data_IF_121640203103
#
_entry.id   IF_121640203103
#
_cell.length_a   1.000
_cell.length_b   1.000
_cell.length_c   1.000
_cell.angle_alpha   90.00
_cell.angle_beta   90.00
_cell.angle_gamma   90.00
#
_symmetry.space_group_name_H-M   'P 1'
#
loop_
_entity.id
_entity.type
_entity.pdbx_description
1 polymer ?
#
# COMPACT_ATOMS: atom_id res chain seq x y z
N UNK A 1 2.20 18.34 7.55
CA UNK A 1 2.71 17.35 8.18
C UNK A 1 2.52 16.10 6.97
N UNK A 2 1.02 15.93 6.24
CA UNK A 2 1.18 15.16 4.96
C UNK A 2 2.03 14.99 4.69
N UNK A 3 2.28 16.75 3.87
CA UNK A 3 3.37 16.36 2.82
C UNK A 3 4.73 16.37 3.52
N UNK A 4 4.80 16.92 4.37
CA UNK A 4 6.46 17.43 4.86
C UNK A 4 7.05 15.66 5.60
N UNK A 5 6.19 14.51 5.67
CA UNK A 5 6.36 13.17 5.80
C UNK A 5 6.72 12.67 4.37
N UNK A 6 6.25 12.60 2.84
CA UNK A 6 6.48 11.87 1.93
C UNK A 6 7.47 12.68 1.74
N UNK A 7 7.77 14.26 1.54
CA UNK A 7 9.51 14.92 1.23
C UNK A 7 10.26 13.96 2.05
N UNK A 8 10.57 13.75 2.75
CA UNK A 8 11.68 13.12 3.88
C UNK A 8 12.18 11.43 2.67
N UNK A 9 11.26 10.88 2.46
CA UNK A 9 11.35 9.91 1.98
C UNK A 9 11.17 10.22 0.14
N UNK A 10 11.00 10.77 -0.45
CA UNK A 10 10.89 10.80 -1.69
C UNK A 10 9.71 9.98 -2.21
N UNK A 11 8.62 10.10 -1.27
CA UNK A 11 7.55 9.36 -1.43
C UNK A 11 6.56 9.58 -2.44
N UNK A 12 6.01 9.12 -3.00
CA UNK A 12 4.80 9.69 -3.70
C UNK A 12 3.06 8.67 -3.58
N UNK A 13 2.59 9.47 -3.88
CA UNK A 13 1.10 8.86 -3.52
C UNK A 13 0.45 8.13 -5.02
N UNK A 14 -0.05 6.59 -4.37
CA UNK A 14 -0.57 6.01 -5.63
C UNK A 14 -1.38 6.63 -6.61
N UNK A 15 -1.59 6.15 -7.91
CA UNK A 15 -2.33 7.27 -8.86
C UNK A 15 -2.30 5.85 -9.72
N UNK A 16 -3.79 5.76 -10.40
CA UNK A 16 -4.22 4.98 -11.43
C UNK A 16 -3.45 4.77 -12.73
N UNK A 17 -2.87 6.46 -13.03
CA UNK A 17 -2.49 6.66 -14.58
C UNK A 17 -0.17 6.65 -13.76
N UNK A 18 -0.26 6.09 -12.90
CA UNK A 18 1.57 6.26 -12.66
C UNK A 18 1.76 4.45 -12.22
N UNK A 19 2.21 3.60 -13.10
CA UNK A 19 2.55 2.33 -12.18
C UNK A 19 3.68 2.26 -11.70
N UNK A 20 4.64 1.58 -10.76
CA UNK A 20 5.70 1.29 -10.33
C UNK A 20 7.00 0.74 -11.41
N UNK A 21 7.79 1.33 -11.35
CA UNK A 21 9.06 0.60 -12.44
C UNK A 21 9.60 0.41 -11.52
N UNK A 22 11.01 -0.61 -11.83
CA UNK A 22 12.22 -1.16 -11.10
C UNK A 22 13.27 0.40 -10.87
N UNK A 23 13.09 1.21 -11.20
CA UNK A 23 14.11 2.66 -10.97
C UNK A 23 13.19 3.13 -9.94
N UNK A 24 12.09 3.40 -9.75
CA UNK A 24 11.21 3.76 -8.25
C UNK A 24 12.23 2.87 -6.72
N UNK A 25 12.52 1.74 -6.68
CA UNK A 25 12.95 0.71 -6.01
C UNK A 25 14.60 1.16 -5.98
N UNK A 26 14.79 2.09 -4.70
CA UNK A 26 15.67 2.65 -4.39
C UNK A 26 16.56 2.23 -3.29
N UNK A 27 16.13 1.37 -2.52
CA UNK A 27 16.82 0.87 -1.26
C UNK A 27 17.68 -0.10 -1.98
N UNK A 28 18.59 -0.48 -0.69
CA UNK A 28 19.42 -1.46 -0.69
C UNK A 28 18.88 -2.73 -0.39
N UNK A 29 18.68 -4.12 -1.37
CA UNK A 29 18.49 -5.36 -0.81
C UNK A 29 19.12 -6.06 0.54
N UNK A 30 18.77 -6.87 1.18
CA UNK A 30 19.36 -7.38 2.28
C UNK A 30 20.28 -8.77 1.40
N UNK A 31 21.19 -8.72 1.98
CA UNK A 31 22.43 -10.04 1.78
C UNK A 31 22.07 -11.02 1.79
N UNK A 32 20.63 -11.44 2.38
CA UNK A 32 20.52 -12.64 2.57
C UNK A 32 18.85 -12.78 2.37
N UNK A 33 18.23 -14.01 2.55
CA UNK A 33 16.76 -14.06 2.29
C UNK A 33 16.27 -14.53 0.82
N UNK A 34 15.10 -15.03 0.76
CA UNK A 34 14.68 -15.57 -0.55
C UNK A 34 13.98 -14.63 -1.15
N UNK A 35 13.19 -13.67 -0.95
CA UNK A 35 12.81 -12.24 -1.19
C UNK A 35 13.40 -11.82 -2.11
N UNK A 36 13.25 -11.48 -3.29
CA UNK A 36 14.02 -11.18 -4.92
C UNK A 36 13.95 -9.42 -4.84
N UNK A 37 12.41 -9.05 -4.38
CA UNK A 37 12.01 -7.65 -4.69
C UNK A 37 11.38 -7.19 -3.10
N UNK A 38 10.96 -5.80 -2.48
CA UNK A 38 10.21 -5.27 -1.60
C UNK A 38 9.53 -4.12 -2.21
N UNK A 39 8.03 -4.50 -2.07
CA UNK A 39 7.68 -2.25 -1.90
C UNK A 39 7.60 -2.49 -0.61
N UNK A 40 8.01 -0.88 -0.33
CA UNK A 40 7.45 -0.64 1.12
C UNK A 40 6.41 0.83 0.46
N UNK A 41 5.40 0.87 1.57
CA UNK A 41 4.24 1.74 0.89
C UNK A 41 3.80 2.97 2.63
N UNK A 42 3.49 3.18 2.79
CA UNK A 42 2.62 3.70 4.12
C UNK A 42 1.47 4.28 3.65
N UNK A 43 0.71 4.30 4.57
CA UNK A 43 -0.80 4.95 5.28
C UNK A 43 -0.78 6.26 5.35
N UNK A 44 -0.98 7.12 5.00
CA UNK A 44 -0.45 8.20 5.42
C UNK A 44 -1.82 8.80 5.73
N UNK A 45 -2.13 9.36 7.22
CA UNK A 45 -3.82 9.94 7.10
C UNK A 45 -3.77 11.34 8.41
N UNK A 46 -4.71 12.09 8.34
CA UNK A 46 -5.07 12.42 9.07
C UNK A 46 -6.51 13.07 9.59
N UNK A 47 -7.34 14.02 10.50
CA UNK A 47 -8.44 14.47 10.37
C UNK A 47 -8.53 15.83 11.15
N UNK A 48 -9.48 16.40 11.04
CA UNK A 48 -9.84 17.43 11.40
C UNK A 48 -11.61 17.83 11.96
N UNK A 49 -11.78 18.22 12.60
CA UNK A 49 -13.11 18.83 12.96
C UNK A 49 -13.48 20.00 12.57
N UNK A 50 -14.71 20.49 11.83
CA UNK A 50 -15.14 21.90 11.81
C UNK A 50 -16.40 21.85 12.40
N UNK A 51 -16.86 22.12 13.46
CA UNK A 51 -18.28 22.24 14.00
C UNK A 51 -18.07 20.61 13.97
N UNK A 52 -19.71 19.81 13.90
CA UNK A 52 -19.49 18.41 13.52
C UNK A 52 -19.16 17.57 12.53
N UNK A 53 -18.54 18.57 11.18
CA UNK A 53 -18.17 17.79 10.39
C UNK A 53 -16.62 17.38 10.32
N UNK A 54 -16.73 16.13 10.18
CA UNK A 54 -15.52 15.05 10.13
C UNK A 54 -14.45 14.77 8.86
N UNK A 55 -13.16 15.45 8.42
CA UNK A 55 -12.54 15.68 7.66
C UNK A 55 -11.34 14.89 7.57
N UNK A 56 -11.46 13.38 7.30
CA UNK A 56 -10.62 12.65 7.00
C UNK A 56 -9.71 12.09 6.19
N UNK A 57 -8.51 12.09 6.13
CA UNK A 57 -7.60 12.15 4.71
C UNK A 57 -6.97 11.03 4.61
N UNK A 58 -6.60 10.02 3.78
CA UNK A 58 -5.50 8.87 4.17
C UNK A 58 -4.99 9.07 2.73
N UNK A 59 -3.73 8.63 2.17
CA UNK A 59 -3.43 7.86 1.20
C UNK A 59 -2.31 7.16 1.10
N UNK A 60 -1.98 5.75 0.25
CA UNK A 60 -1.17 5.34 0.01
C UNK A 60 -0.05 5.73 -1.05
N UNK A 61 0.94 5.48 -0.39
CA UNK A 61 2.36 6.62 -0.83
C UNK A 61 3.19 5.44 -0.77
N UNK A 62 4.19 5.24 -1.75
CA UNK A 62 5.43 4.10 -2.01
C UNK A 62 6.43 4.95 -1.37
N UNK A 63 7.50 4.10 -0.75
CA UNK A 63 8.43 5.04 -0.57
C UNK A 63 9.80 4.36 -0.82
N UNK A 64 10.23 5.53 -2.06
CA UNK A 64 11.43 4.74 -2.88
C UNK A 64 12.76 4.17 -2.52
N UNK A 65 13.09 4.58 -0.98
CA UNK A 65 14.35 4.14 -0.07
C UNK A 65 13.89 3.30 0.38
N UNK A 66 13.04 2.78 0.72
CA UNK A 66 12.94 1.49 2.05
C UNK A 66 12.51 0.24 0.89
N UNK A 67 12.08 0.75 -0.82
CA UNK A 67 11.51 -0.56 -1.49
C UNK A 67 12.80 -0.70 -2.60
N UNK A 68 13.29 -2.33 -2.63
CA UNK A 68 14.40 -2.62 -3.21
C UNK A 68 14.02 -3.82 -4.04
N UNK A 69 14.84 -4.26 -5.13
CA UNK A 69 14.95 -5.05 -6.02
C UNK A 69 16.49 -5.59 -6.18
N UNK A 70 16.83 -7.52 -5.99
CA UNK A 70 18.06 -7.83 -6.18
C UNK A 70 17.96 -7.89 -7.71
N UNK A 71 19.26 -7.52 -7.88
CA UNK A 71 20.03 -7.87 -9.42
C UNK A 71 19.81 -8.89 -10.33
N UNK A 72 19.85 -10.31 -8.94
CA UNK A 72 18.95 -11.42 -9.57
C UNK A 72 18.10 -11.59 -10.29
N UNK A 73 16.65 -10.52 -9.99
CA UNK A 73 15.29 -10.65 -10.30
C UNK A 73 15.25 -9.54 -11.91
N UNK A 74 16.61 -8.81 -11.90
CA UNK A 74 16.49 -8.03 -12.89
C UNK A 74 17.22 -8.45 -14.57
N UNK A 75 17.82 -9.41 -13.79
CA UNK A 75 18.64 -10.03 -15.11
C UNK A 75 17.33 -11.36 -15.64
N UNK A 76 16.87 -11.87 -15.53
CA UNK A 76 15.90 -13.04 -15.83
C UNK A 76 14.44 -12.16 -16.19
N UNK A 77 14.29 -12.00 -17.70
CA UNK A 77 12.94 -11.42 -17.86
C UNK A 77 11.60 -11.77 -18.04
N UNK A 78 11.16 -12.85 -17.50
CA UNK A 78 9.94 -13.64 -16.88
C UNK A 78 10.57 -13.48 -15.33
N UNK A 79 11.20 -13.32 -14.97
CA UNK A 79 11.25 -12.99 -13.26
C UNK A 79 10.83 -12.17 -12.98
N UNK A 80 11.58 -10.46 -13.60
CA UNK A 80 11.50 -9.35 -13.62
C UNK A 80 9.94 -8.60 -13.71
N UNK A 81 9.36 -9.57 -14.58
CA UNK A 81 7.96 -9.19 -14.94
C UNK A 81 7.34 -9.42 -14.23
N UNK A 82 6.82 -10.50 -13.36
CA UNK A 82 6.06 -11.27 -12.55
C UNK A 82 6.62 -10.45 -11.20
N UNK A 83 7.54 -10.28 -10.79
CA UNK A 83 7.97 -9.84 -9.49
C UNK A 83 7.57 -8.34 -9.68
N UNK A 84 7.67 -7.74 -10.91
CA UNK A 84 7.45 -5.85 -10.59
C UNK A 84 5.95 -6.15 -10.37
N UNK A 85 5.14 -7.08 -11.25
CA UNK A 85 3.57 -7.21 -11.09
C UNK A 85 3.33 -7.68 -9.37
N UNK A 86 3.96 -8.50 -9.18
CA UNK A 86 3.68 -8.61 -7.90
C UNK A 86 3.53 -7.15 -6.44
N UNK A 87 4.75 -6.75 -6.38
CA UNK A 87 5.47 -5.43 -6.07
C UNK A 87 4.13 -4.26 -6.53
N UNK A 88 3.38 -4.42 -7.46
CA UNK A 88 2.67 -3.42 -7.90
C UNK A 88 0.90 -3.62 -6.97
N UNK A 89 1.34 -4.68 -6.76
CA UNK A 89 -0.35 -5.13 -6.32
C UNK A 89 -0.14 -4.81 -4.96
N UNK A 90 0.68 -5.17 -4.46
CA UNK A 90 1.09 -4.40 -2.83
C UNK A 90 0.63 -3.10 -2.64
N UNK A 91 1.43 -2.11 -3.77
CA UNK A 91 0.96 -1.17 -3.63
C UNK A 91 -0.59 -0.35 -3.51
N UNK A 92 -1.47 -1.50 -4.77
CA UNK A 92 -2.78 -1.24 -5.37
C UNK A 92 -3.75 -1.46 -4.09
N UNK A 93 -3.31 -2.71 -3.49
CA UNK A 93 -4.41 -3.19 -2.15
C UNK A 93 -3.44 -2.26 -1.22
N UNK A 94 -3.07 -1.56 -0.87
CA UNK A 94 -2.56 -0.45 -0.22
C UNK A 94 -3.45 0.64 -0.32
N UNK A 95 -3.79 1.13 -1.70
CA UNK A 95 -5.02 2.64 -2.40
C UNK A 95 -6.21 1.62 -2.22
N UNK A 96 -6.59 0.29 -2.14
CA UNK A 96 -7.85 -0.50 -1.72
C UNK A 96 -8.11 -0.24 -0.44
N UNK A 97 -6.96 -0.47 0.67
CA UNK A 97 -7.63 -0.36 1.81
C UNK A 97 -7.42 1.30 2.33
N UNK A 98 -7.03 2.07 1.48
CA UNK A 98 -7.10 3.58 1.99
C UNK A 98 -8.49 4.34 1.61
N UNK A 99 -9.27 3.66 0.05
CA UNK A 99 -10.33 4.39 0.17
C UNK A 99 -11.35 3.46 0.46
N UNK A 100 -11.29 2.01 1.49
CA UNK A 100 -11.45 1.85 2.84
C UNK A 100 -12.27 2.61 4.01
N UNK A 101 -10.77 2.75 3.85
CA UNK A 101 -10.78 3.77 5.24
C UNK A 101 -11.69 5.27 5.13
N UNK A 102 -11.14 5.94 4.13
CA UNK A 102 -12.17 6.81 3.55
C UNK A 102 -13.44 6.97 3.65
N UNK A 103 -14.05 5.75 2.87
CA UNK A 103 -15.48 5.55 3.02
C UNK A 103 -15.93 5.29 4.53
N UNK A 104 -15.31 4.67 4.98
CA UNK A 104 -15.42 4.21 6.66
C UNK A 104 -15.93 5.60 7.43
N UNK A 105 -14.57 6.32 7.38
CA UNK A 105 -14.57 7.64 8.07
C UNK A 105 -15.43 8.59 7.50
N UNK A 106 -15.98 8.58 6.28
CA UNK A 106 -17.18 8.85 6.17
C UNK A 106 -18.40 9.48 6.36
N UNK A 107 -18.66 7.59 6.47
CA UNK A 107 -20.16 7.60 7.54
C UNK A 107 -19.76 7.08 8.85
N UNK A 108 -18.67 7.35 9.35
CA UNK A 108 -18.87 7.46 11.24
C UNK A 108 -19.65 8.60 11.63
N UNK A 109 -21.16 8.11 11.82
CA UNK A 109 -21.94 9.26 12.79
C UNK A 109 -20.74 9.76 14.17
N UNK A 110 -21.13 10.93 14.30
CA UNK A 110 -20.53 11.44 15.72
C UNK A 110 -18.93 11.72 15.60
N UNK A 111 -18.38 11.39 14.93
CA UNK A 111 -16.39 11.22 14.95
C UNK A 111 -16.24 12.15 15.38
N UNK A 112 -16.51 13.57 15.15
CA UNK A 112 -16.23 14.82 16.29
C UNK A 112 -16.33 14.82 17.75
N UNK A 113 -17.06 13.55 18.32
CA UNK A 113 -17.32 13.68 19.69
C UNK A 113 -16.41 12.59 20.27
N UNK A 114 -15.55 11.98 19.48
CA UNK A 114 -14.97 11.19 19.72
C UNK A 114 -13.66 11.71 20.19
N UNK A 115 -12.87 11.34 20.97
CA UNK A 115 -11.33 11.72 21.46
C UNK A 115 -10.33 11.22 20.23
N UNK A 116 -8.86 12.03 20.58
CA UNK A 116 -7.97 11.14 19.03
C UNK A 116 -7.87 9.21 19.49
N UNK A 117 -7.77 9.17 20.45
CA UNK A 117 -7.34 7.89 21.02
C UNK A 117 -8.41 7.17 20.53
N UNK A 118 -9.70 7.49 20.54
CA UNK A 118 -10.75 6.37 20.11
C UNK A 118 -10.33 6.55 18.51
N UNK A 119 -10.52 7.41 17.65
CA UNK A 119 -10.14 7.69 16.11
C UNK A 119 -8.98 6.87 15.79
N UNK A 120 -7.98 6.71 16.92
CA UNK A 120 -6.35 6.51 16.10
C UNK A 120 -6.92 4.53 16.14
N UNK A 121 -7.13 4.59 17.79
CA UNK A 121 -7.94 3.07 17.38
C UNK A 121 -8.63 2.24 16.39
N UNK A 122 -9.64 3.34 16.00
CA UNK A 122 -10.03 2.61 14.82
C UNK A 122 -9.48 2.54 13.42
N UNK A 123 -8.06 3.68 13.60
CA UNK A 123 -7.43 3.67 12.04
C UNK A 123 -6.40 2.53 12.43
N UNK A 124 -5.75 2.37 13.32
CA UNK A 124 -5.01 1.52 13.61
C UNK A 124 -5.48 -0.17 13.50
N UNK A 125 -6.63 -0.19 14.15
CA UNK A 125 -7.55 -1.71 13.15
C UNK A 125 -7.59 -1.42 12.15
N UNK A 126 -8.14 -1.14 11.40
CA UNK A 126 -8.33 -0.88 9.53
C UNK A 126 -6.88 -0.92 8.96
N UNK A 127 -5.54 -0.48 9.84
CA UNK A 127 -4.29 -0.78 9.34
C UNK A 127 -3.98 -2.14 9.37
N UNK A 128 -4.14 -3.11 10.71
CA UNK A 128 -4.19 -4.19 11.01
C UNK A 128 -5.02 -5.71 9.86
N UNK A 129 -6.03 -5.03 9.42
CA UNK A 129 -7.12 -5.31 8.27
C UNK A 129 -5.96 -5.35 7.30
N UNK A 130 -5.36 -4.16 6.96
CA UNK A 130 -4.72 -3.89 5.48
C UNK A 130 -3.39 -4.99 5.47
N UNK A 131 -2.26 -5.22 6.80
CA UNK A 131 -1.68 -5.63 7.18
C UNK A 131 -1.56 -7.29 6.72
N UNK A 132 -3.10 -7.64 7.35
CA UNK A 132 -3.32 -9.49 7.42
C UNK A 132 -3.99 -9.67 5.85
N UNK A 133 -4.11 -8.75 5.05
CA UNK A 133 -4.60 -8.82 3.50
C UNK A 133 -3.17 -9.12 2.76
N UNK A 134 -1.82 -8.17 2.90
CA UNK A 134 -0.97 -7.83 2.54
C UNK A 134 -0.28 -9.27 3.08
N UNK A 135 -0.11 -10.11 4.09
CA UNK A 135 0.95 -11.46 4.68
C UNK A 135 -0.53 -12.36 3.76
N UNK A 136 -1.78 -12.33 3.82
CA UNK A 136 -2.10 -13.24 3.41
C UNK A 136 -2.46 -13.43 1.74
N UNK A 137 -2.13 -12.08 0.63
CA UNK A 137 -2.20 -12.16 -0.54
C UNK A 137 -0.04 -12.92 -0.80
N UNK A 138 0.62 -12.37 -0.50
CA UNK A 138 2.03 -12.90 -0.10
C UNK A 138 1.86 -14.29 0.15
N UNK A 139 1.21 -15.01 0.89
CA UNK A 139 1.17 -16.31 1.32
C UNK A 139 0.68 -17.00 0.17
N UNK A 140 -0.50 -16.98 -0.48
CA UNK A 140 -1.32 -17.55 -1.62
C UNK A 140 -0.58 -17.42 -2.80
N UNK A 141 -0.21 -16.47 -3.21
CA UNK A 141 0.92 -16.16 -4.33
C UNK A 141 2.04 -16.71 -4.24
N UNK A 142 2.46 -17.45 -2.94
CA UNK A 142 4.04 -17.09 -2.99
C UNK A 142 4.93 -16.39 -3.42
N UNK A 143 4.83 -15.17 -2.63
CA UNK A 143 5.61 -14.30 -3.62
C UNK A 143 5.54 -13.76 -4.75
N UNK A 144 4.57 -14.42 -5.38
CA UNK A 144 4.68 -14.15 -6.75
C UNK A 144 4.79 -15.12 -7.53
N UNK A 145 4.81 -16.27 -7.05
CA UNK A 145 5.67 -17.46 -7.32
C UNK A 145 4.53 -18.80 -8.45
N UNK A 146 3.53 -18.45 -7.80
CA UNK A 146 2.01 -18.72 -8.41
C UNK A 146 1.16 -17.67 -9.31
N UNK A 147 1.41 -18.35 -10.60
CA UNK A 147 0.64 -17.62 -11.64
C UNK A 147 -0.54 -17.39 -11.91
N UNK A 148 -1.08 -18.39 -11.46
CA UNK A 148 -2.70 -18.27 -11.58
C UNK A 148 -3.33 -17.91 -10.09
N UNK A 149 -2.56 -17.91 -9.25
CA UNK A 149 -3.17 -17.35 -7.32
C UNK A 149 -2.94 -15.50 -7.52
N UNK A 150 -1.38 -15.35 -8.42
CA UNK A 150 -1.01 -13.52 -8.87
C UNK A 150 -2.09 -13.09 -9.65
N UNK A 151 -2.65 -13.74 -10.75
CA UNK A 151 -3.68 -13.62 -11.70
C UNK A 151 -5.01 -13.56 -10.86
N UNK A 152 -5.44 -14.42 -10.18
CA UNK A 152 -6.60 -14.21 -9.73
C UNK A 152 -6.66 -12.52 -8.49
N UNK A 153 -5.57 -12.81 -7.83
CA UNK A 153 -5.56 -11.40 -6.90
C UNK A 153 -5.47 -9.77 -7.36
N UNK A 154 -4.58 -10.35 -8.82
CA UNK A 154 -4.68 -9.26 -9.63
C UNK A 154 -6.40 -8.36 -9.99
N UNK A 155 -6.56 -9.74 -10.45
CA UNK A 155 -8.07 -9.25 -11.25
C UNK A 155 -9.44 -8.95 -9.86
N UNK A 156 -9.07 -9.64 -8.74
CA UNK A 156 -9.86 -8.96 -7.54
C UNK A 156 -9.13 -7.39 -7.24
N UNK A 157 -8.13 -7.38 -6.84
CA UNK A 157 -7.57 -5.85 -6.67
C UNK A 157 -8.10 -4.68 -7.60
N UNK A 158 -8.18 -5.21 -9.06
CA UNK A 158 -8.42 -4.39 -9.83
C UNK A 158 -9.98 -3.80 -9.95
N UNK A 159 -10.74 -4.95 -9.57
CA UNK A 159 -11.88 -4.90 -9.36
C UNK A 159 -12.47 -3.88 -8.62
N UNK A 160 -11.94 -3.63 -7.63
CA UNK A 160 -12.20 -3.04 -5.54
C UNK A 160 -11.67 -1.90 -6.49
N UNK A 161 -10.19 -1.39 -6.93
CA UNK A 161 -9.85 0.19 -7.07
C UNK A 161 -11.14 0.77 -8.06
N UNK A 162 -11.87 -0.28 -9.39
CA UNK A 162 -12.66 0.24 -10.03
C UNK A 162 -11.81 1.36 -10.94
N UNK A 163 -12.75 1.88 -12.19
CA UNK A 163 -12.19 2.63 -12.81
C UNK A 163 -12.07 4.03 -11.93
#
# INVERSE_FOLDING_TARGET
MLRDDLAQDSAFAWSATRRLAWNDFRGLPPAAGAEVAKTAYGLFYAWKCRGEAFDFRVIAAFRPRQSWVKTSALRDTVLRRSALRHEQTHFDLAEVHARGMRRYFSGLAGACRKTDTELTHLVSRLIDEEKAEQQRYDAETNHGLRPERQAAWNAEVARRIGP
#
